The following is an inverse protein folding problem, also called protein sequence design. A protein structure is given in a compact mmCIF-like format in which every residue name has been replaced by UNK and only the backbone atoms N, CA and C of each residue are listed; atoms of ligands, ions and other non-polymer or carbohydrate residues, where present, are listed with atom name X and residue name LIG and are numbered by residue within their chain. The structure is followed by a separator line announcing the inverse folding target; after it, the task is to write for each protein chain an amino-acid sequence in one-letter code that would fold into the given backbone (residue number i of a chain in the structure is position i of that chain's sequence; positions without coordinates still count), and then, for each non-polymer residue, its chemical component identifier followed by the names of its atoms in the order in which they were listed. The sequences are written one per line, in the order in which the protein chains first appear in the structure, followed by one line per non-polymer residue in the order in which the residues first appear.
data_IF_264850481066
#
_entry.id   IF_264850481066
#
_cell.length_a   1.000
_cell.length_b   1.000
_cell.length_c   1.000
_cell.angle_alpha   90.00
_cell.angle_beta   90.00
_cell.angle_gamma   90.00
#
_symmetry.space_group_name_H-M   'P 1'
#
loop_
_entity.id
_entity.type
_entity.pdbx_description
1 polymer ?
#
# COMPACT_ATOMS: atom_id res chain seq x y z
N UNK A 1 -16.14 -1.35 -23.98
CA UNK A 1 -14.98 -2.78 -23.68
C UNK A 1 -14.15 -2.37 -22.46
N UNK A 2 -13.70 -3.16 -21.90
CA UNK A 2 -13.08 -3.55 -20.47
C UNK A 2 -11.58 -3.95 -21.13
N UNK A 3 -10.83 -2.55 -20.85
CA UNK A 3 -9.75 -3.20 -21.33
C UNK A 3 -9.02 -3.97 -20.81
N UNK A 4 -7.98 -4.87 -21.85
CA UNK A 4 -7.08 -5.81 -21.47
C UNK A 4 -6.12 -5.64 -20.36
N UNK A 5 -5.93 -6.53 -19.00
CA UNK A 5 -4.85 -6.16 -17.73
C UNK A 5 -3.89 -7.70 -18.58
N UNK A 6 -3.03 -6.81 -18.15
CA UNK A 6 -1.73 -8.44 -17.98
C UNK A 6 -1.28 -8.61 -17.16
N UNK A 7 -2.01 -8.43 -15.92
CA UNK A 7 -1.92 -8.86 -14.26
C UNK A 7 -3.31 -9.52 -13.91
N UNK A 8 -3.04 -10.58 -13.00
CA UNK A 8 -4.11 -11.01 -11.41
C UNK A 8 -4.20 -10.74 -10.43
N UNK A 9 -3.03 -10.26 -10.02
CA UNK A 9 -2.23 -9.29 -9.02
C UNK A 9 -1.58 -7.97 -8.90
N UNK A 10 -2.78 -6.44 -8.74
CA UNK A 10 -2.01 -5.31 -8.54
C UNK A 10 -1.59 -5.07 -6.87
N UNK A 11 -0.98 -4.75 -6.52
CA UNK A 11 -0.47 -3.66 -5.48
C UNK A 11 -1.01 -2.76 -5.56
N UNK A 12 -1.02 -1.95 -4.62
CA UNK A 12 -1.06 -0.34 -5.08
C UNK A 12 -0.42 0.05 -3.24
N UNK A 13 0.72 0.05 -3.10
CA UNK A 13 1.03 0.34 -1.79
C UNK A 13 1.38 1.61 -1.67
N UNK A 14 1.57 2.19 -0.09
CA UNK A 14 2.45 3.91 -0.09
C UNK A 14 1.73 3.79 0.91
N UNK A 15 2.04 5.58 1.78
CA UNK A 15 1.69 5.96 3.17
C UNK A 15 0.48 6.50 3.23
N UNK A 16 0.08 5.95 3.96
CA UNK A 16 -1.55 6.97 4.26
C UNK A 16 -1.75 8.54 4.19
N UNK A 17 -2.79 8.54 4.15
CA UNK A 17 -3.10 10.16 2.84
C UNK A 17 -2.69 10.42 2.12
N UNK A 18 -2.05 9.47 1.11
CA UNK A 18 -1.52 9.66 -0.37
C UNK A 18 -2.65 9.50 -1.48
N UNK A 19 -3.71 9.17 -0.94
CA UNK A 19 -4.89 8.76 -1.77
C UNK A 19 -5.03 7.44 -2.82
N UNK A 20 -4.16 6.78 -2.51
CA UNK A 20 -3.69 4.92 -2.66
C UNK A 20 -5.46 4.48 -3.21
N UNK A 21 -6.18 4.98 -1.97
CA UNK A 21 -7.29 3.66 -1.88
C UNK A 21 -8.55 4.90 -2.97
N UNK A 22 -8.25 5.86 -3.27
CA UNK A 22 -9.25 6.48 -4.34
C UNK A 22 -9.07 6.29 -5.86
N UNK A 23 -7.65 6.41 -5.86
CA UNK A 23 -7.05 5.59 -7.03
C UNK A 23 -7.47 3.86 -7.37
N UNK A 24 -7.14 3.15 -6.23
CA UNK A 24 -7.14 1.74 -6.42
C UNK A 24 -9.08 1.51 -6.65
N UNK A 25 -9.64 1.98 -6.31
CA UNK A 25 -11.58 1.87 -6.41
C UNK A 25 -11.60 2.21 -7.89
N UNK A 26 -10.88 3.48 -8.76
CA UNK A 26 -11.21 3.78 -9.55
C UNK A 26 -10.40 3.09 -10.51
N UNK A 27 -9.46 2.71 -10.45
CA UNK A 27 -8.73 0.85 -11.27
C UNK A 27 -9.47 -0.20 -11.50
N UNK A 28 -9.92 -0.27 -9.70
CA UNK A 28 -10.96 -1.64 -10.25
C UNK A 28 -12.55 -1.22 -10.65
N UNK A 29 -12.73 -0.36 -11.01
CA UNK A 29 -14.33 0.11 -11.30
C UNK A 29 -13.29 -0.13 -12.97
N UNK A 30 -12.90 0.44 -13.50
CA UNK A 30 -12.07 0.63 -14.55
C UNK A 30 -11.84 -0.70 -15.54
N UNK A 31 -11.21 -1.65 -14.51
CA UNK A 31 -10.79 -2.97 -15.11
C UNK A 31 -12.21 -3.96 -14.81
N UNK A 32 -13.14 -3.96 -14.08
CA UNK A 32 -13.99 -4.58 -13.44
C UNK A 32 -13.23 -5.64 -12.49
N UNK A 33 -12.63 -5.15 -11.33
CA UNK A 33 -11.69 -6.25 -10.68
C UNK A 33 -12.54 -6.20 -9.06
N UNK A 34 -12.14 -6.55 -7.91
CA UNK A 34 -12.47 -6.13 -6.29
C UNK A 34 -11.11 -5.35 -5.97
N UNK A 35 -11.60 -5.25 -4.95
CA UNK A 35 -10.01 -4.32 -3.89
C UNK A 35 -10.49 -4.90 -2.85
N UNK A 36 -9.15 -5.35 -1.93
CA UNK A 36 -8.88 -5.94 -1.01
C UNK A 36 -8.31 -5.62 -0.04
N UNK A 37 -8.43 -4.36 1.19
CA UNK A 37 -8.04 -3.19 1.25
C UNK A 37 -6.74 -4.30 2.76
N UNK A 38 -5.43 -4.36 2.41
CA UNK A 38 -4.51 -4.49 3.61
C UNK A 38 -5.06 -4.49 4.95
N UNK A 39 -5.52 -3.60 5.28
CA UNK A 39 -5.96 -3.14 6.66
C UNK A 39 -7.15 -4.74 7.19
N UNK A 40 -8.19 -4.73 6.24
CA UNK A 40 -8.87 -5.85 6.91
C UNK A 40 -8.27 -7.00 7.51
N UNK A 41 -7.12 -7.37 6.25
CA UNK A 41 -6.31 -8.69 6.03
C UNK A 41 -5.39 -8.19 7.75
N UNK A 42 -4.95 -7.25 8.06
CA UNK A 42 -4.37 -7.12 9.30
C UNK A 42 -5.07 -7.48 10.63
N UNK A 43 -6.25 -6.65 10.66
CA UNK A 43 -7.39 -6.56 11.38
C UNK A 43 -7.93 -8.24 11.61
N UNK A 44 -7.86 -9.36 10.51
CA UNK A 44 -8.27 -10.28 10.43
C UNK A 44 -6.88 -11.16 10.94
N UNK A 45 -5.80 -10.69 10.82
CA UNK A 45 -4.27 -11.99 11.24
C UNK A 45 -4.58 -11.38 12.89
N UNK A 46 -4.67 -9.92 13.10
CA UNK A 46 -4.54 -9.83 14.73
C UNK A 46 -5.39 -10.27 15.40
N UNK A 47 -6.94 -10.94 15.45
CA UNK A 47 -7.52 -11.36 15.73
C UNK A 47 -7.78 -13.44 15.94
N UNK A 48 -6.97 -13.69 15.05
CA UNK A 48 -6.54 -15.16 15.22
C UNK A 48 -5.06 -15.52 16.05
N UNK A 49 -4.32 -14.31 16.20
CA UNK A 49 -3.07 -15.05 16.33
C UNK A 49 -2.74 -13.99 17.91
N UNK A 50 -1.47 -14.34 18.00
CA UNK A 50 -0.84 -14.12 19.83
C UNK A 50 0.49 -13.22 19.47
N UNK A 51 0.84 -12.32 20.45
CA UNK A 51 2.21 -11.36 20.52
C UNK A 51 3.18 -11.99 20.50
N UNK A 52 3.38 -13.44 21.01
CA UNK A 52 4.45 -14.38 20.69
C UNK A 52 4.83 -14.47 19.41
N UNK A 53 3.83 -14.80 17.98
CA UNK A 53 3.61 -15.57 16.94
C UNK A 53 3.99 -14.25 16.01
N UNK A 54 3.25 -13.24 16.42
CA UNK A 54 3.20 -12.26 15.76
C UNK A 54 3.09 -10.35 16.35
N UNK A 55 4.33 -10.08 16.48
CA UNK A 55 4.60 -9.42 17.71
C UNK A 55 4.64 -8.08 17.03
N UNK A 56 4.86 -7.69 15.93
CA UNK A 56 4.82 -6.14 15.13
C UNK A 56 3.29 -6.42 15.02
N UNK A 57 2.46 -7.17 14.61
CA UNK A 57 1.20 -6.94 14.32
C UNK A 57 0.40 -6.41 15.86
N UNK A 58 1.22 -7.00 17.29
CA UNK A 58 0.02 -6.86 18.36
C UNK A 58 1.29 -5.50 19.04
N UNK A 59 1.94 -4.86 18.39
CA UNK A 59 2.77 -3.93 19.08
C UNK A 59 2.45 -3.45 19.95
N UNK A 60 1.12 -2.29 19.44
CA UNK A 60 0.26 -1.52 20.34
C UNK A 60 -0.83 -1.91 21.53
N UNK A 61 -0.59 -3.51 21.20
CA UNK A 61 -1.69 -3.83 22.59
C UNK A 61 -0.47 -3.74 23.85
N UNK A 62 0.69 -3.42 23.67
CA UNK A 62 1.84 -3.28 24.80
C UNK A 62 1.26 -1.99 25.66
N UNK A 63 0.92 -1.38 25.09
CA UNK A 63 0.06 0.09 25.78
C UNK A 63 1.53 1.81 25.56
N UNK A 64 2.42 1.12 24.51
CA UNK A 64 3.49 1.70 24.18
C UNK A 64 2.63 2.90 23.17
N UNK A 65 2.49 4.14 23.57
CA UNK A 65 2.12 5.51 23.04
C UNK A 65 3.11 5.59 21.30
N UNK A 66 2.46 5.47 20.26
CA UNK A 66 2.90 6.16 18.83
C UNK A 66 3.56 7.41 18.58
N UNK A 67 3.83 8.25 19.76
CA UNK A 67 4.51 9.67 19.83
C UNK A 67 5.96 9.02 20.03
N UNK A 68 5.62 8.03 21.30
CA UNK A 68 6.93 7.71 22.09
C UNK A 68 7.65 6.92 21.02
N UNK A 69 7.64 6.41 20.35
CA UNK A 69 8.70 5.54 19.16
C UNK A 69 9.44 6.47 18.43
N UNK A 70 8.74 8.10 18.05
CA UNK A 70 9.14 8.37 16.93
C UNK A 70 9.20 8.02 15.85
N UNK A 71 9.23 9.47 15.03
CA UNK A 71 8.83 9.10 13.40
C UNK A 71 9.37 7.87 12.70
N UNK A 72 10.46 7.46 12.94
CA UNK A 72 11.22 6.24 12.37
C UNK A 72 11.22 5.05 13.04
N UNK A 73 10.78 5.00 14.14
CA UNK A 73 9.97 3.84 15.01
C UNK A 73 8.49 3.37 14.43
N UNK A 74 8.09 4.12 14.17
CA UNK A 74 6.02 3.96 13.18
C UNK A 74 6.66 3.39 12.05
N UNK A 75 7.53 4.00 11.32
CA UNK A 75 8.10 3.53 10.01
C UNK A 75 8.71 2.11 9.92
N UNK A 76 9.55 2.03 11.24
CA UNK A 76 9.99 0.63 11.36
C UNK A 76 8.60 -0.18 11.23
N UNK A 77 7.89 0.37 12.47
CA UNK A 77 6.63 -0.98 13.12
C UNK A 77 6.04 -1.01 11.14
N UNK A 78 5.70 -0.08 10.89
CA UNK A 78 5.10 -0.35 9.19
C UNK A 78 5.78 -1.63 8.50
N UNK A 79 7.01 -1.17 8.41
CA UNK A 79 7.58 -2.46 7.41
C UNK A 79 7.17 -3.81 8.33
N UNK A 80 7.57 -3.73 9.26
CA UNK A 80 7.55 -5.10 10.81
C UNK A 80 6.26 -5.57 10.40
N UNK A 81 5.09 -4.84 10.24
CA UNK A 81 3.98 -5.73 10.16
C UNK A 81 4.08 -5.84 8.48
N UNK A 82 4.15 -5.60 8.19
CA UNK A 82 4.43 -5.74 6.29
C UNK A 82 4.93 -7.19 6.44
N UNK A 83 6.38 -7.40 6.91
CA UNK A 83 6.67 -8.82 7.29
C UNK A 83 6.21 -9.90 7.71
N UNK A 84 5.92 -9.65 8.94
CA UNK A 84 4.75 -10.54 9.83
C UNK A 84 2.93 -10.77 8.89
N UNK A 85 2.93 -9.86 7.94
CA UNK A 85 1.64 -10.42 7.07
C UNK A 85 1.86 -11.15 6.00
N UNK A 86 3.63 -11.18 5.72
CA UNK A 86 3.59 -11.41 4.02
C UNK A 86 3.01 -12.91 3.56
N UNK A 87 3.69 -14.32 4.84
CA UNK A 87 3.11 -15.40 4.64
C UNK A 87 1.58 -15.49 4.09
N UNK A 88 0.71 -14.93 4.41
CA UNK A 88 -0.31 -14.36 4.68
C UNK A 88 -0.49 -13.67 2.93
N UNK A 89 -0.36 -13.09 2.61
CA UNK A 89 -0.54 -12.15 1.21
C UNK A 89 -0.11 -12.90 0.24
N UNK A 90 1.25 -14.06 0.68
CA UNK A 90 1.67 -14.46 -0.51
C UNK A 90 0.33 -15.92 -0.70
N UNK A 91 -0.32 -16.52 0.33
CA UNK A 91 -1.37 -17.16 0.32
C UNK A 91 -2.52 -16.74 -0.86
N UNK A 92 -3.07 -15.71 -0.15
CA UNK A 92 -3.76 -14.79 -0.89
C UNK A 92 -3.38 -14.57 -2.38
N UNK A 93 -2.14 -14.41 -2.92
CA UNK A 93 -1.82 -14.09 -4.05
C UNK A 93 -2.22 -15.49 -4.77
N UNK A 94 -1.37 -16.43 -4.52
CA UNK A 94 -1.16 -17.21 -4.98
C UNK A 94 -2.47 -17.99 -5.36
N UNK A 95 -3.59 -17.80 -4.75
CA UNK A 95 -5.38 -18.12 -4.46
C UNK A 95 -5.61 -17.49 -6.06
N UNK A 96 -5.44 -16.08 -5.64
CA UNK A 96 -5.65 -15.72 -6.95
C UNK A 96 -5.18 -15.77 -8.33
N UNK A 97 -4.05 -15.99 -8.46
CA UNK A 97 -3.80 -16.60 -9.19
C UNK A 97 -3.99 -18.12 -10.21
N UNK A 98 -3.74 -18.98 -8.99
CA UNK A 98 -4.49 -20.30 -9.46
C UNK A 98 -5.94 -20.33 -10.19
N UNK A 99 -7.11 -19.37 -9.29
CA UNK A 99 -8.29 -19.14 -9.96
C UNK A 99 -8.68 -18.16 -10.78
N UNK A 100 -7.36 -17.70 -11.37
CA UNK A 100 -7.21 -16.34 -12.12
C UNK A 100 -8.45 -15.75 -11.82
N UNK A 101 -8.59 -14.94 -10.95
CA UNK A 101 -9.07 -14.34 -9.86
C UNK A 101 -8.74 -12.97 -9.92
N UNK A 102 -8.56 -11.59 -10.67
CA UNK A 102 -8.30 -10.48 -10.58
C UNK A 102 -8.53 -9.76 -9.44
N UNK A 103 -7.50 -9.23 -8.47
CA UNK A 103 -7.73 -8.28 -7.85
C UNK A 103 -7.12 -7.15 -7.55
N UNK A 104 -7.45 -6.06 -6.78
CA UNK A 104 -5.96 -5.13 -6.09
C UNK A 104 -6.04 -5.05 -5.06
N UNK A 105 -4.54 -5.36 -4.30
CA UNK A 105 -4.40 -5.54 -2.82
C UNK A 105 -3.97 -3.96 -2.66
N UNK A 106 -4.52 -3.24 -1.73
CA UNK A 106 -4.06 -1.70 -1.16
C UNK A 106 -4.36 -1.61 0.03
N UNK A 107 -3.21 -0.97 0.20
CA UNK A 107 -2.74 -0.03 1.86
C UNK A 107 -1.57 0.14 2.13
N UNK A 108 -1.39 0.82 3.54
CA UNK A 108 0.01 0.92 4.01
C UNK A 108 1.03 -0.13 4.35
N UNK A 109 0.57 -1.05 4.77
CA UNK A 109 1.10 -2.22 4.78
C UNK A 109 2.11 -3.01 3.44
N UNK A 110 1.61 -2.85 2.33
CA UNK A 110 2.23 -3.08 1.27
C UNK A 110 3.39 -2.09 0.85
N UNK A 111 4.50 -3.23 1.08
CA UNK A 111 6.27 -2.78 1.01
C UNK A 111 6.86 -3.03 -0.09
N UNK A 112 7.28 -2.43 -0.67
CA UNK A 112 8.25 -2.19 -2.19
C UNK A 112 8.79 -3.97 -1.68
N UNK A 113 9.90 -4.31 -0.57
CA UNK A 113 10.54 -5.01 -0.56
C UNK A 113 9.91 -6.21 -0.86
N UNK A 114 8.50 -6.30 -0.17
CA UNK A 114 7.55 -7.25 -0.39
C UNK A 114 7.31 -8.46 -1.54
N UNK A 115 6.42 -6.62 -2.22
CA UNK A 115 6.23 -7.09 -4.04
C UNK A 115 6.69 -7.34 -4.42
N UNK A 116 8.73 -7.07 -4.39
CA UNK A 116 9.52 -7.92 -5.31
C UNK A 116 9.69 -9.21 -4.99
N UNK A 117 9.24 -9.71 -4.10
CA UNK A 117 9.85 -11.33 -3.46
C UNK A 117 8.75 -11.85 -4.50
N UNK A 118 7.32 -11.38 -5.09
CA UNK A 118 6.75 -11.41 -6.35
C UNK A 118 7.33 -11.94 -7.12
N UNK A 119 8.30 -13.00 -7.53
CA UNK A 119 8.86 -12.92 -8.96
C UNK A 119 7.14 -13.54 -9.72
N UNK A 120 6.79 -13.28 -10.05
CA UNK A 120 5.15 -13.93 -10.97
C UNK A 120 4.70 -12.33 -12.25
N UNK A 121 4.76 -12.88 -13.08
CA UNK A 121 4.55 -12.20 -14.50
C UNK A 121 3.16 -11.48 -14.06
N UNK A 122 2.06 -11.99 -13.50
CA UNK A 122 0.85 -11.84 -13.19
C UNK A 122 0.52 -10.87 -11.98
N UNK A 123 1.85 -10.63 -11.31
CA UNK A 123 2.43 -9.50 -9.87
C UNK A 123 2.13 -8.58 -10.48
N UNK A 124 1.68 -7.30 -10.32
CA UNK A 124 2.25 -6.60 -10.87
C UNK A 124 2.21 -5.15 -9.42
N UNK A 125 3.07 -3.65 -9.31
CA UNK A 125 2.93 -2.89 -7.86
C UNK A 125 3.00 -1.44 -8.37
N UNK A 126 2.32 -0.38 -7.81
CA UNK A 126 2.59 0.37 -7.85
C UNK A 126 2.48 1.13 -6.75
N UNK A 127 3.37 2.67 -6.27
CA UNK A 127 3.25 2.75 -5.08
C UNK A 127 2.96 4.28 -4.99
N UNK A 128 2.21 5.21 -4.82
CA UNK A 128 1.30 6.24 -4.46
C UNK A 128 2.02 6.81 -3.67
N UNK A 129 2.99 7.89 -3.51
CA UNK A 129 3.40 8.70 -2.12
C UNK A 129 3.07 10.48 -2.49
N UNK A 130 3.21 11.41 -1.84
CA UNK A 130 2.75 12.62 -1.94
C UNK A 130 4.09 13.34 -1.06
N UNK A 131 4.99 14.41 -1.45
CA UNK A 131 5.60 14.65 -0.84
C UNK A 131 5.42 16.20 -0.21
N UNK A 132 4.26 16.46 -0.36
CA UNK A 132 3.62 17.64 0.81
C UNK A 132 2.89 17.71 1.99
N UNK A 133 3.87 17.70 2.93
CA UNK A 133 3.38 17.20 4.56
C UNK A 133 1.99 18.10 4.37
N UNK A 134 1.82 19.65 4.25
CA UNK A 134 0.58 20.13 4.29
C UNK A 134 -0.38 19.38 3.79
N UNK A 135 -0.19 19.08 2.33
CA UNK A 135 -1.10 18.12 1.61
C UNK A 135 -2.04 17.06 2.44
N UNK A 136 -0.93 15.96 2.81
CA UNK A 136 -1.40 15.13 3.68
C UNK A 136 -1.99 15.18 4.46
N UNK A 137 -1.23 16.58 5.78
CA UNK A 137 -2.33 17.13 6.50
C UNK A 137 -3.51 17.50 6.25
N UNK A 138 -3.92 18.11 5.65
CA UNK A 138 -5.16 18.53 4.66
C UNK A 138 -6.34 17.16 4.31
N UNK A 139 -5.34 16.07 3.45
CA UNK A 139 -6.02 14.77 3.14
C UNK A 139 -6.84 14.21 4.73
N UNK A 140 -6.25 14.26 5.45
CA UNK A 140 -6.58 13.63 6.83
C UNK A 140 -7.72 14.21 7.71
N UNK A 141 -7.56 15.32 7.42
CA UNK A 141 -8.68 16.69 7.91
C UNK A 141 -9.97 16.54 7.01
N UNK A 142 -9.78 16.47 5.54
CA UNK A 142 -10.99 16.18 4.70
C UNK A 142 -11.48 14.45 4.92
N UNK A 143 -10.59 13.67 5.08
CA UNK A 143 -11.23 12.22 5.68
C UNK A 143 -12.22 12.24 7.10
N UNK A 144 -10.98 12.58 7.66
CA UNK A 144 -11.69 12.07 9.29
C UNK A 144 -11.97 13.53 10.07
N UNK A 145 -12.28 14.52 9.86
CA UNK A 145 -12.44 15.37 10.70
C UNK A 145 -11.18 16.18 11.53
N UNK A 146 -11.92 16.91 12.52
CA UNK A 146 -11.06 16.83 13.95
C UNK A 146 -9.76 17.80 13.89
N UNK A 147 -8.95 17.76 14.63
CA UNK A 147 -7.47 18.24 14.39
C UNK A 147 -6.62 18.11 13.40
N UNK A 148 -5.64 19.20 12.98
CA UNK A 148 -4.37 18.74 11.79
C UNK A 148 -3.45 17.47 12.67
N UNK A 149 -3.49 16.33 11.88
CA UNK A 149 -2.71 15.81 12.37
C UNK A 149 -1.25 15.62 11.87
N UNK A 150 -0.70 16.84 12.30
CA UNK A 150 0.97 16.93 11.40
C UNK A 150 1.58 16.04 11.65
N UNK A 151 2.08 15.31 13.19
CA UNK A 151 3.18 13.89 13.75
C UNK A 151 2.49 12.76 12.42
N UNK A 152 0.90 12.53 12.68
CA UNK A 152 0.85 11.26 11.28
C UNK A 152 1.46 11.56 9.75
N UNK A 153 1.19 12.80 9.42
CA UNK A 153 1.84 13.51 8.35
C UNK A 153 3.23 13.01 8.15
N UNK A 154 4.06 13.41 8.81
CA UNK A 154 5.78 13.63 9.06
C UNK A 154 5.74 11.81 9.10
N UNK A 155 5.14 11.11 9.36
CA UNK A 155 5.40 9.60 9.36
C UNK A 155 5.44 9.24 8.02
N UNK A 156 3.71 9.61 7.53
CA UNK A 156 3.56 9.27 6.01
C UNK A 156 5.04 10.12 5.27
N UNK A 157 5.47 11.02 5.22
CA UNK A 157 5.92 11.71 4.60
C UNK A 157 7.58 10.98 4.24
N UNK A 158 8.06 10.25 5.61
CA UNK A 158 9.00 9.58 6.17
C UNK A 158 9.00 8.28 5.36
N UNK A 159 7.69 7.72 5.36
CA UNK A 159 7.99 6.15 4.99
C UNK A 159 7.68 6.39 3.77
N UNK A 160 6.86 7.13 3.33
CA UNK A 160 6.66 7.63 1.42
C UNK A 160 8.50 8.12 0.88
N UNK A 161 9.26 8.57 1.49
CA UNK A 161 10.70 8.50 0.87
C UNK A 161 11.31 7.21 0.99
N UNK A 162 11.34 6.29 1.91
CA UNK A 162 12.00 4.95 2.39
C UNK A 162 10.95 4.58 1.02
N UNK A 163 10.14 4.35 0.90
CA UNK A 163 9.31 3.53 -0.34
C UNK A 163 9.77 4.16 -1.47
N UNK A 164 9.74 5.22 -2.07
CA UNK A 164 10.33 5.89 -3.19
C UNK A 164 11.91 5.52 -3.70
N UNK A 165 13.35 5.77 -2.54
CA UNK A 165 14.44 5.26 -2.34
C UNK A 165 14.03 3.72 -2.93
N UNK A 166 13.53 2.77 -1.82
CA UNK A 166 13.78 1.75 -2.40
C UNK A 166 13.10 1.08 -4.18
N UNK A 167 12.28 1.39 -4.48
CA UNK A 167 11.42 2.23 -5.72
C UNK A 167 12.40 2.00 -6.38
N UNK A 168 13.41 3.19 -6.36
CA UNK A 168 14.21 3.60 -7.43
C UNK A 168 15.43 2.73 -7.51
N UNK A 169 16.01 1.98 -6.59
CA UNK A 169 17.13 1.24 -6.83
C UNK A 169 16.66 -0.30 -6.98
N UNK A 170 15.22 -0.67 -7.31
CA UNK A 170 14.68 -1.84 -7.60
C UNK A 170 13.77 -1.73 -8.70
N UNK A 171 13.78 -0.64 -9.56
CA UNK A 171 13.16 -0.15 -11.15
C UNK A 171 11.57 -0.62 -9.93
N UNK A 172 10.69 -0.34 -9.14
CA UNK A 172 9.67 -0.64 -9.17
C UNK A 172 8.67 0.71 -9.28
N UNK A 173 7.87 0.99 -9.40
CA UNK A 173 6.99 2.12 -9.70
C UNK A 173 6.72 2.98 -9.39
N UNK A 174 6.78 4.20 -8.75
CA UNK A 174 6.18 5.05 -8.09
C UNK A 174 5.48 6.21 -8.79
N UNK A 175 4.30 6.52 -8.15
CA UNK A 175 3.08 7.52 -8.77
C UNK A 175 3.41 8.27 -7.91
N UNK A 176 3.68 9.72 -8.10
CA UNK A 176 3.16 11.23 -7.44
C UNK A 176 1.79 11.41 -7.31
N UNK A 177 0.83 11.26 -6.07
CA UNK A 177 -0.53 11.43 -6.14
C UNK A 177 -0.69 12.68 -6.67
N UNK A 178 -0.18 13.82 -7.13
CA UNK A 178 -0.18 15.03 -7.64
C UNK A 178 0.59 15.77 -8.55
N UNK A 179 0.02 16.08 -9.91
CA UNK A 179 -1.31 16.24 -9.72
C UNK A 179 -2.44 15.36 -10.06
N UNK A 180 -3.42 15.52 -8.94
CA UNK A 180 -4.99 14.68 -8.67
C UNK A 180 -5.20 13.97 -9.70
N UNK A 181 -6.00 15.22 -10.77
CA UNK A 181 -6.85 14.66 -11.76
C UNK A 181 -5.99 13.81 -12.90
N UNK A 182 -4.88 13.88 -12.97
CA UNK A 182 -3.99 12.76 -13.84
C UNK A 182 -3.44 11.77 -13.06
N UNK A 183 -3.77 11.89 -11.89
CA UNK A 183 -3.08 10.50 -11.24
C UNK A 183 -3.61 8.84 -11.49
N UNK A 184 -4.77 8.74 -11.95
CA UNK A 184 -5.31 7.62 -12.46
C UNK A 184 -4.78 7.43 -13.80
N UNK A 185 -4.58 8.48 -14.69
CA UNK A 185 -4.32 8.47 -16.06
C UNK A 185 -2.54 7.62 -16.28
N UNK A 186 -2.15 8.37 -15.36
CA UNK A 186 -0.42 7.62 -14.92
C UNK A 186 -0.23 6.40 -14.37
N UNK A 187 -1.22 6.16 -13.64
CA UNK A 187 -1.13 4.39 -13.38
C UNK A 187 -1.75 3.60 -15.17
N UNK A 188 -2.67 4.03 -15.47
CA UNK A 188 -3.24 3.56 -16.57
C UNK A 188 -2.10 3.25 -17.17
N UNK A 189 -1.05 4.07 -17.75
CA UNK A 189 -0.59 4.51 -19.01
C UNK A 189 0.68 3.60 -18.73
N UNK A 190 1.24 3.12 -17.08
CA UNK A 190 1.99 2.38 -16.73
C UNK A 190 1.66 0.94 -16.70
N UNK A 191 0.80 0.88 -16.54
CA UNK A 191 0.29 -0.96 -16.33
C UNK A 191 0.08 -1.24 -17.86
N UNK A 192 -0.48 -0.39 -18.85
CA UNK A 192 -0.49 -0.56 -19.96
C UNK A 192 0.81 -0.79 -21.21
N UNK A 193 1.82 0.03 -21.00
CA UNK A 193 2.99 -0.44 -21.02
C UNK A 193 4.12 -1.37 -20.23
N UNK A 194 3.23 -2.03 -19.92
CA UNK A 194 3.92 -3.30 -19.44
C UNK A 194 3.70 -4.39 -20.72
N UNK A 195 2.58 -4.41 -21.37
CA UNK A 195 2.30 -5.29 -22.56
C UNK A 195 3.27 -5.92 -22.99
N UNK A 196 4.03 -5.25 -23.27
CA UNK A 196 5.34 -5.35 -24.44
C UNK A 196 6.26 -5.80 -24.52
N UNK A 197 7.09 -6.24 -22.99
CA UNK A 197 7.92 -6.81 -22.69
C UNK A 197 8.34 -8.43 -21.47
#
# INVERSE_FOLDING_TARGET
MIDKRNWTVLFIGGPSGTGKSSIAYKIAQHYGVSVLEIDDIYAAVKTVTTRKDFPAVHYWDTGVNWTDIGVDGNVNWLTDVSKEIMPVLKEIVNRHIEDQLPVIIEGDFINPEITKSFQDSEVKSVFVCERDLNQIVKNYLAREGGEPQNYRAEISIEYGKRIADYCKNNDLKVIESRPWNTALKRVLEYLNNQVGK
#
